data_IF_678788041805
#
_entry.id   IF_678788041805
#
_cell.length_a   1.000
_cell.length_b   1.000
_cell.length_c   1.000
_cell.angle_alpha   90.00
_cell.angle_beta   90.00
_cell.angle_gamma   90.00
#
_symmetry.space_group_name_H-M   'P 1'
#
loop_
_entity.id
_entity.type
_entity.pdbx_description
1 polymer ?
#
# COMPACT_ATOMS: atom_id res chain seq x y z
N UNK A 1 44.98 19.18 -51.52
CA UNK A 1 43.55 19.06 -51.09
C UNK A 1 43.36 18.54 -49.60
N UNK A 2 43.16 19.28 -48.92
CA UNK A 2 43.09 19.32 -47.59
C UNK A 2 41.14 18.76 -46.97
N UNK A 3 40.82 17.32 -46.86
CA UNK A 3 39.92 17.08 -46.12
C UNK A 3 39.56 17.78 -44.68
N UNK A 4 38.30 18.33 -44.41
CA UNK A 4 37.58 18.70 -43.35
C UNK A 4 37.23 17.82 -42.22
N UNK A 5 37.53 17.12 -41.58
CA UNK A 5 37.07 16.33 -40.72
C UNK A 5 35.88 17.01 -40.01
N UNK A 6 34.89 16.18 -39.88
CA UNK A 6 33.60 16.84 -39.08
C UNK A 6 33.59 16.04 -37.65
N UNK A 7 34.09 16.59 -36.30
CA UNK A 7 33.80 16.26 -35.09
C UNK A 7 32.85 16.44 -34.52
N UNK A 8 32.15 15.27 -34.73
CA UNK A 8 30.51 14.77 -33.96
C UNK A 8 31.37 14.57 -32.63
N UNK A 9 30.67 15.96 -31.98
CA UNK A 9 30.52 16.54 -30.67
C UNK A 9 28.84 15.84 -29.71
N UNK A 10 29.98 14.02 -29.27
CA UNK A 10 28.95 13.36 -28.33
C UNK A 10 28.55 14.33 -27.34
N UNK A 11 27.21 14.83 -27.28
CA UNK A 11 26.09 15.36 -26.59
C UNK A 11 25.95 14.25 -25.61
N UNK A 12 26.39 14.00 -24.27
CA UNK A 12 26.34 13.38 -23.09
C UNK A 12 25.05 13.70 -22.61
N UNK A 13 23.63 13.02 -23.23
CA UNK A 13 21.98 13.26 -22.92
C UNK A 13 22.15 12.63 -21.33
N UNK A 14 22.64 13.52 -20.05
CA UNK A 14 22.28 12.55 -19.00
C UNK A 14 20.67 12.15 -19.32
N UNK A 15 20.90 10.76 -18.96
CA UNK A 15 19.40 10.51 -18.91
C UNK A 15 18.53 11.37 -17.35
N UNK A 16 17.50 11.61 -18.01
CA UNK A 16 16.56 12.23 -17.25
C UNK A 16 16.43 10.78 -16.16
N UNK A 17 16.92 10.70 -14.99
CA UNK A 17 16.71 9.43 -13.87
C UNK A 17 14.96 9.68 -13.69
N UNK A 18 14.36 8.40 -14.14
CA UNK A 18 12.84 8.43 -13.83
C UNK A 18 12.23 9.00 -12.35
N UNK A 19 11.80 10.24 -12.00
CA UNK A 19 11.22 9.71 -10.82
C UNK A 19 10.51 8.73 -10.30
N UNK A 20 11.22 7.68 -9.15
CA UNK A 20 10.16 6.73 -8.75
C UNK A 20 11.39 5.44 -8.98
N UNK A 21 12.55 5.43 -9.74
CA UNK A 21 13.50 4.24 -9.98
C UNK A 21 13.96 4.66 -8.60
N UNK A 22 14.25 5.63 -8.03
CA UNK A 22 15.02 5.06 -6.17
C UNK A 22 14.64 5.01 -5.25
N UNK A 23 14.30 3.41 -5.30
CA UNK A 23 13.32 2.87 -4.32
C UNK A 23 12.24 1.73 -4.12
N UNK A 24 11.83 0.91 -5.31
CA UNK A 24 11.72 -0.13 -5.12
C UNK A 24 11.91 -1.22 -4.21
N UNK A 25 13.00 -1.15 -3.64
CA UNK A 25 13.53 -2.41 -2.50
C UNK A 25 13.26 -1.39 -1.07
N UNK A 26 13.21 -0.03 -1.36
CA UNK A 26 12.81 0.96 0.26
C UNK A 26 11.11 0.50 0.38
N UNK A 27 10.45 0.86 -0.87
CA UNK A 27 8.88 0.28 -0.71
C UNK A 27 8.05 -0.87 -0.72
N UNK A 28 9.27 -1.97 -0.85
CA UNK A 28 8.74 -3.61 -0.41
C UNK A 28 9.36 -3.80 1.24
N UNK A 29 10.37 -2.76 1.36
CA UNK A 29 10.68 -3.01 2.94
C UNK A 29 9.38 -1.99 4.02
N UNK A 30 8.95 -1.41 2.93
CA UNK A 30 7.66 -0.05 4.16
C UNK A 30 6.70 -1.12 3.71
N UNK A 31 6.07 -1.93 3.04
CA UNK A 31 4.84 -2.95 2.68
C UNK A 31 5.03 -3.71 3.90
N UNK A 32 6.24 -4.39 4.38
CA UNK A 32 7.07 -5.52 5.44
C UNK A 32 7.05 -5.18 6.91
N UNK A 33 6.73 -5.59 7.95
CA UNK A 33 6.83 -5.44 9.24
C UNK A 33 6.04 -4.70 10.46
N UNK A 34 6.08 -4.53 11.28
CA UNK A 34 5.23 -3.74 12.56
C UNK A 34 4.97 -2.63 12.72
N UNK A 35 3.86 -2.01 12.40
CA UNK A 35 3.76 -0.33 12.86
C UNK A 35 2.91 0.11 14.19
N UNK A 36 2.84 0.98 14.75
CA UNK A 36 2.36 1.22 15.68
C UNK A 36 1.53 2.71 15.50
N UNK A 37 0.34 3.09 15.48
CA UNK A 37 -0.66 4.09 15.14
C UNK A 37 -1.28 4.26 16.29
N UNK A 38 -1.16 5.43 16.65
CA UNK A 38 -2.03 5.96 17.67
C UNK A 38 -3.05 7.25 16.94
N UNK A 39 -4.52 6.59 17.29
CA UNK A 39 -5.48 7.40 16.50
C UNK A 39 -5.41 8.75 17.66
N UNK A 40 -6.10 9.98 16.91
CA UNK A 40 -5.67 11.00 17.84
C UNK A 40 -7.13 11.17 18.54
N UNK A 41 -6.74 11.47 19.88
CA UNK A 41 -7.91 12.10 20.43
C UNK A 41 -8.76 12.59 20.27
N UNK A 42 -10.40 12.44 20.09
CA UNK A 42 -11.00 13.11 19.70
C UNK A 42 -11.36 13.87 20.73
N UNK A 43 -10.21 15.36 21.08
CA UNK A 43 -10.61 16.66 21.99
C UNK A 43 -11.72 17.57 21.47
N UNK A 44 -12.71 16.94 20.89
CA UNK A 44 -14.19 17.60 20.45
C UNK A 44 -15.17 18.52 21.50
N UNK A 45 -14.83 19.74 21.59
CA UNK A 45 -15.47 19.98 22.55
C UNK A 45 -17.06 19.97 22.09
N UNK A 46 -17.85 19.25 23.23
CA UNK A 46 -18.99 18.75 22.84
C UNK A 46 -20.02 19.71 21.95
N UNK A 47 -19.83 20.88 21.90
CA UNK A 47 -20.68 21.80 20.85
C UNK A 47 -20.08 21.41 19.33
N UNK A 48 -19.00 21.04 18.95
CA UNK A 48 -18.80 20.92 17.31
C UNK A 48 -19.17 19.84 17.16
N UNK A 49 -19.42 18.29 17.85
CA UNK A 49 -19.99 17.24 17.19
C UNK A 49 -21.37 17.46 17.46
N UNK A 50 -22.12 18.41 17.64
CA UNK A 50 -23.48 18.21 17.48
C UNK A 50 -24.06 19.07 16.33
N UNK A 51 -23.12 19.81 15.74
CA UNK A 51 -23.21 20.54 14.38
C UNK A 51 -23.01 19.70 13.01
N UNK A 52 -22.16 18.55 13.40
CA UNK A 52 -21.66 18.02 11.77
C UNK A 52 -22.74 16.75 12.13
N UNK A 53 -23.18 16.12 13.02
CA UNK A 53 -23.66 14.75 13.18
C UNK A 53 -22.95 13.77 12.59
N UNK A 54 -21.15 13.89 12.46
CA UNK A 54 -19.99 12.73 11.94
C UNK A 54 -19.39 12.80 12.96
N UNK A 55 -19.75 11.27 13.05
CA UNK A 55 -18.60 10.47 14.11
C UNK A 55 -17.64 9.69 13.71
N UNK A 56 -16.58 9.90 12.29
CA UNK A 56 -16.39 8.84 12.42
C UNK A 56 -14.71 9.10 12.61
N UNK A 57 -13.59 8.28 12.98
CA UNK A 57 -14.15 6.56 13.20
C UNK A 57 -14.82 6.48 14.33
N UNK A 58 -16.33 5.69 14.52
CA UNK A 58 -16.49 4.92 15.52
C UNK A 58 -16.53 4.12 15.91
N UNK A 59 -16.84 3.03 15.42
CA UNK A 59 -17.15 1.61 14.76
C UNK A 59 -15.29 1.37 14.96
N UNK A 60 -15.06 -0.01 15.29
CA UNK A 60 -14.15 -1.50 15.23
C UNK A 60 -13.21 -1.42 14.50
N UNK A 61 -13.99 -1.44 13.09
CA UNK A 61 -13.44 -1.69 11.82
C UNK A 61 -13.34 0.16 11.44
N UNK A 62 -13.62 0.48 11.72
CA UNK A 62 -13.59 2.00 10.94
C UNK A 62 -11.75 2.70 12.05
N UNK A 63 -11.75 2.00 12.60
CA UNK A 63 -10.61 2.73 13.80
C UNK A 63 -9.15 1.97 12.88
N UNK A 64 -9.90 0.47 12.76
CA UNK A 64 -8.88 -0.15 11.95
C UNK A 64 -8.67 0.21 10.66
N UNK A 65 -9.49 0.71 9.88
CA UNK A 65 -8.90 0.98 8.22
C UNK A 65 -8.67 2.51 8.51
N UNK A 66 -8.78 3.55 9.80
CA UNK A 66 -8.24 4.76 9.76
C UNK A 66 -6.84 4.65 10.06
N UNK A 67 -7.01 3.48 10.65
CA UNK A 67 -5.19 3.21 11.33
C UNK A 67 -4.22 2.40 9.95
N UNK A 68 -4.29 1.70 9.41
CA UNK A 68 -3.67 1.28 7.78
C UNK A 68 -4.07 2.58 7.44
N UNK A 69 -4.76 2.96 6.69
CA UNK A 69 -4.59 4.82 6.11
C UNK A 69 -3.65 5.95 6.46
N UNK A 70 -4.02 6.21 7.50
CA UNK A 70 -3.12 6.77 8.41
C UNK A 70 -1.58 6.63 8.30
N UNK A 71 -0.81 4.96 8.73
CA UNK A 71 0.00 4.53 8.13
C UNK A 71 1.05 4.56 7.09
N UNK A 72 -0.12 3.94 5.92
CA UNK A 72 0.33 3.72 4.66
C UNK A 72 0.84 4.98 4.49
N UNK A 73 -0.19 6.69 4.55
CA UNK A 73 -0.46 7.74 4.12
C UNK A 73 1.35 8.31 4.98
N UNK A 74 1.19 7.84 6.22
CA UNK A 74 3.00 8.49 6.49
C UNK A 74 4.08 8.05 6.11
N UNK A 75 3.66 6.43 5.61
CA UNK A 75 4.71 6.27 4.58
C UNK A 75 5.25 6.58 3.03
N UNK A 76 4.36 8.04 3.04
CA UNK A 76 4.00 7.80 1.76
C UNK A 76 3.43 7.40 0.40
N UNK A 77 2.76 6.68 0.53
CA UNK A 77 1.51 6.16 -0.16
C UNK A 77 0.86 6.95 -0.38
N UNK A 78 0.24 6.83 -1.61
CA UNK A 78 -1.34 7.42 -2.24
C UNK A 78 -2.17 6.37 -2.21
N UNK A 79 -3.35 6.68 -1.58
CA UNK A 79 -4.49 5.52 -1.37
C UNK A 79 -5.40 5.51 -2.41
N UNK A 80 -6.04 4.72 -2.63
CA UNK A 80 -7.69 4.94 -3.44
C UNK A 80 -8.20 3.72 -2.99
N UNK A 81 -9.15 3.58 -2.77
CA UNK A 81 -10.41 2.06 -2.65
C UNK A 81 -9.87 1.32 -4.20
N UNK A 82 -9.58 -0.18 -3.12
CA UNK A 82 -9.52 -0.92 -3.63
C UNK A 82 -10.43 -1.90 -3.87
N UNK A 83 -11.80 -1.83 -4.11
CA UNK A 83 -13.40 -2.41 -4.05
C UNK A 83 -13.19 -3.50 -5.13
N UNK A 84 -12.91 -2.52 -6.44
CA UNK A 84 -12.82 -4.02 -7.84
C UNK A 84 -11.85 -4.68 -7.54
N UNK A 85 -10.43 -4.74 -6.72
CA UNK A 85 -10.03 -5.89 -6.85
C UNK A 85 -10.24 -6.75 -5.47
N UNK A 86 -11.49 -6.40 -4.82
CA UNK A 86 -11.78 -7.29 -3.85
C UNK A 86 -10.82 -6.86 -2.24
N UNK A 87 -10.06 -5.53 -2.24
CA UNK A 87 -9.14 -5.03 -1.82
C UNK A 87 -10.07 -3.88 -1.12
N UNK A 88 -9.10 -3.24 0.08
CA UNK A 88 -9.93 -2.71 1.11
C UNK A 88 -8.92 -0.93 0.08
N UNK A 89 -7.52 -1.44 -0.01
CA UNK A 89 -7.29 -0.11 -0.66
C UNK A 89 -6.24 -0.64 -2.14
N UNK A 90 -5.82 0.48 -2.95
CA UNK A 90 -4.43 0.40 -3.92
C UNK A 90 -3.89 1.54 -3.16
N UNK A 91 -2.41 0.95 -2.92
CA UNK A 91 -1.60 1.88 -2.41
C UNK A 91 -0.66 2.13 -4.03
N UNK A 92 -0.43 3.54 -4.14
CA UNK A 92 1.15 3.61 -5.36
C UNK A 92 1.88 4.77 -4.72
N UNK A 93 2.58 4.48 -5.52
CA UNK A 93 4.35 4.93 -4.87
C UNK A 93 4.29 6.64 -5.00
N UNK A 94 3.17 6.97 -6.04
CA UNK A 94 3.06 8.76 -5.37
C UNK A 94 1.91 9.21 -6.37
N UNK A 95 1.61 10.20 -7.07
CA UNK A 95 0.15 10.98 -7.45
C UNK A 95 -0.10 9.34 -8.57
N UNK A 96 -1.86 9.24 -8.12
CA UNK A 96 -2.32 7.71 -9.07
C UNK A 96 -2.20 8.34 -10.29
N UNK A 97 -2.40 9.89 -10.60
CA UNK A 97 -2.53 10.26 -12.17
C UNK A 97 -1.19 10.04 -12.79
N UNK A 98 0.36 9.80 -11.91
CA UNK A 98 1.67 9.18 -13.01
C UNK A 98 1.88 8.31 -12.54
N UNK A 99 1.31 7.48 -11.49
CA UNK A 99 1.71 6.07 -11.15
C UNK A 99 0.41 4.61 -10.83
N UNK A 100 1.10 3.90 -11.53
CA UNK A 100 0.12 2.63 -11.58
C UNK A 100 -0.08 2.23 -9.82
N UNK A 101 -1.08 1.92 -9.27
CA UNK A 101 -0.88 1.48 -8.19
C UNK A 101 -0.14 -0.15 -7.85
N UNK A 102 1.11 -0.18 -7.13
CA UNK A 102 1.76 -1.52 -6.96
C UNK A 102 1.12 -2.54 -6.03
N UNK A 103 0.40 -2.10 -5.03
CA UNK A 103 -0.23 -2.78 -3.69
C UNK A 103 -1.34 -2.77 -3.77
N UNK A 104 -2.14 -4.17 -3.90
CA UNK A 104 -3.24 -4.16 -3.09
C UNK A 104 -3.85 -4.50 -1.58
N UNK A 105 -4.13 -3.67 -0.70
CA UNK A 105 -4.26 -4.12 0.92
C UNK A 105 -5.50 -4.47 1.51
N UNK A 106 -5.72 -5.62 1.61
CA UNK A 106 -6.66 -6.05 2.60
C UNK A 106 -6.29 -5.76 4.13
N UNK A 107 -7.35 -5.28 4.42
CA UNK A 107 -7.82 -5.03 6.54
C UNK A 107 -7.84 -6.08 6.82
N UNK A 108 -7.30 -7.24 7.94
CA UNK A 108 -7.89 -7.80 8.87
C UNK A 108 -7.44 -7.71 10.61
N UNK A 109 -8.70 -7.64 11.16
CA UNK A 109 -8.66 -7.68 12.31
C UNK A 109 -7.46 -9.20 12.78
N UNK A 110 -6.75 -8.74 14.22
CA UNK A 110 -5.88 -9.58 14.35
C UNK A 110 -6.16 -11.12 14.82
N UNK A 111 -7.35 -11.29 15.46
CA UNK A 111 -8.28 -12.24 15.37
C UNK A 111 -9.02 -13.00 14.84
N UNK A 112 -8.96 -12.75 13.54
CA UNK A 112 -10.00 -12.87 12.40
C UNK A 112 -9.06 -14.07 11.63
N UNK A 113 -9.49 -15.24 11.55
CA UNK A 113 -8.43 -16.31 11.00
C UNK A 113 -9.15 -16.01 9.30
N UNK A 114 -7.74 -16.00 8.63
CA UNK A 114 -8.20 -15.88 7.06
C UNK A 114 -8.57 -17.56 5.82
N UNK A 115 -9.53 -17.68 5.62
CA UNK A 115 -9.56 -19.21 5.07
C UNK A 115 -8.78 -18.81 4.01
N UNK A 116 -7.88 -20.19 3.54
CA UNK A 116 -6.89 -20.21 2.53
C UNK A 116 -7.53 -20.00 0.98
N UNK A 117 -8.20 -20.47 0.94
CA UNK A 117 -9.04 -20.07 -0.27
C UNK A 117 -9.25 -18.70 -0.62
N UNK A 118 -9.50 -17.75 0.36
CA UNK A 118 -9.39 -16.34 0.18
C UNK A 118 -8.20 -15.52 -0.37
N UNK A 119 -7.44 -16.19 0.43
CA UNK A 119 -5.90 -16.01 0.38
C UNK A 119 -5.46 -15.47 -1.00
N UNK A 120 -5.71 -17.53 -1.46
CA UNK A 120 -5.31 -17.63 -3.22
C UNK A 120 -6.14 -16.70 -3.78
N UNK A 121 -7.68 -16.76 -3.91
CA UNK A 121 -8.36 -15.65 -4.68
C UNK A 121 -7.81 -14.24 -4.70
N UNK A 122 -7.42 -13.83 -3.51
CA UNK A 122 -7.37 -12.53 -3.49
C UNK A 122 -5.73 -12.18 -4.24
N UNK A 123 -4.51 -12.92 -3.90
CA UNK A 123 -3.24 -13.36 -4.46
C UNK A 123 -3.76 -13.35 -6.36
N UNK A 124 -4.14 -14.64 -6.63
CA UNK A 124 -4.40 -14.32 -7.78
C UNK A 124 -4.81 -13.13 -9.04
N UNK A 125 -6.22 -12.45 -7.83
CA UNK A 125 -6.51 -11.31 -8.72
C UNK A 125 -5.27 -10.08 -8.73
N UNK A 126 -4.78 -9.50 -7.62
CA UNK A 126 -3.59 -8.79 -7.39
C UNK A 126 -2.87 -9.12 -8.89
N UNK A 127 -2.35 -10.68 -8.45
CA UNK A 127 -0.77 -11.25 -9.68
C UNK A 127 -1.79 -10.85 -11.07
N UNK A 128 -2.96 -11.03 -11.61
CA UNK A 128 -4.11 -10.56 -12.57
C UNK A 128 -3.94 -9.19 -13.78
N UNK A 129 -3.56 -8.44 -11.60
CA UNK A 129 -3.62 -7.10 -12.10
C UNK A 129 -2.46 -6.49 -11.71
N UNK A 130 -1.31 -6.92 -12.12
CA UNK A 130 0.28 -6.81 -12.02
C UNK A 130 0.74 -6.00 -10.34
N UNK A 131 -0.67 -6.53 -9.46
CA UNK A 131 0.17 -5.77 -8.35
C UNK A 131 0.31 -6.57 -7.02
N UNK A 132 0.88 -6.57 -6.11
CA UNK A 132 1.54 -7.60 -5.15
C UNK A 132 0.27 -7.61 -3.92
N UNK A 133 -0.22 -8.32 -3.21
CA UNK A 133 -1.41 -8.35 -2.42
C UNK A 133 -0.90 -8.32 -1.04
N UNK A 134 -0.98 -7.63 -0.51
CA UNK A 134 -0.93 -7.41 0.99
C UNK A 134 -1.98 -7.10 1.98
N UNK A 135 -1.22 -7.93 2.89
CA UNK A 135 -2.08 -8.22 4.42
C UNK A 135 -2.44 -7.24 5.74
N UNK A 136 -3.01 -6.60 5.30
CA UNK A 136 -2.69 -5.59 7.19
C UNK A 136 -3.14 -5.98 8.18
N UNK A 137 -2.32 -7.12 9.09
CA UNK A 137 -3.19 -7.48 10.29
C UNK A 137 -3.33 -6.40 11.22
N UNK A 138 -3.93 -6.26 11.81
CA UNK A 138 -4.49 -4.93 12.94
C UNK A 138 -4.80 -5.58 14.32
N UNK A 139 -4.16 -5.18 14.86
CA UNK A 139 -4.45 -5.67 16.67
C UNK A 139 -4.64 -4.07 17.68
N UNK A 140 -5.62 -4.01 18.30
CA UNK A 140 -5.58 -2.71 19.23
C UNK A 140 -5.13 -3.38 20.37
N UNK A 141 -3.49 -2.54 20.91
CA UNK A 141 -2.93 -2.58 21.56
C UNK A 141 -3.45 -2.46 23.23
N UNK A 142 -4.74 -1.29 23.10
CA UNK A 142 -5.07 -1.40 24.44
C UNK A 142 -7.23 -1.78 24.78
N UNK A 143 -7.84 -1.59 26.00
CA UNK A 143 -9.36 -1.93 25.66
C UNK A 143 -9.92 -0.90 24.83
N UNK A 144 -9.16 0.74 24.73
CA UNK A 144 -9.92 2.03 25.02
C UNK A 144 -10.04 2.21 23.28
N UNK A 145 -8.83 1.09 22.36
CA UNK A 145 -9.73 1.17 21.19
C UNK A 145 -8.73 2.41 20.07
N UNK A 146 -7.40 2.93 21.30
CA UNK A 146 -7.17 4.03 20.74
C UNK A 146 -5.57 4.02 19.42
N UNK A 147 -4.75 2.68 20.38
CA UNK A 147 -3.63 2.49 20.04
C UNK A 147 -3.59 1.13 19.37
N UNK A 148 -2.84 1.28 18.05
CA UNK A 148 -3.52 -0.10 17.14
C UNK A 148 -1.71 -0.52 16.84
N UNK A 149 -1.52 -1.81 16.76
CA UNK A 149 -0.44 -2.09 15.82
C UNK A 149 -1.18 -2.73 14.78
N UNK A 150 0.25 -2.79 13.63
CA UNK A 150 0.04 -2.69 12.46
C UNK A 150 0.85 -3.67 11.42
N UNK A 151 0.32 -4.92 11.12
CA UNK A 151 1.69 -5.52 10.87
C UNK A 151 1.39 -5.84 8.87
N UNK A 152 2.14 -5.86 8.38
CA UNK A 152 2.00 -6.37 7.00
C UNK A 152 3.21 -7.28 6.72
N UNK A 153 2.12 -8.11 5.32
CA UNK A 153 2.49 -9.18 5.22
C UNK A 153 2.15 -9.00 3.32
N UNK A 154 3.16 -9.20 2.73
CA UNK A 154 3.17 -9.31 1.20
C UNK A 154 3.69 -10.61 0.58
N UNK A 155 2.48 -10.83 -0.16
CA UNK A 155 1.88 -12.51 -0.51
C UNK A 155 1.57 -11.82 -2.48
N UNK A 156 2.72 -12.96 -2.60
CA UNK A 156 3.34 -13.07 -4.08
C UNK A 156 3.03 -13.98 -4.90
N UNK A 157 3.10 -14.37 -5.99
CA UNK A 157 2.34 -15.77 -6.46
C UNK A 157 3.84 -15.88 -7.33
N UNK A 158 3.67 -17.37 -6.57
CA UNK A 158 5.31 -17.91 -7.39
C UNK A 158 5.58 -18.16 -8.62
N UNK A 159 5.66 -17.59 -9.30
CA UNK A 159 5.78 -17.43 -10.74
C UNK A 159 6.54 -18.63 -11.26
N UNK A 160 7.46 -19.23 -10.80
CA UNK A 160 8.35 -19.95 -11.36
C UNK A 160 8.27 -21.23 -11.21
N UNK A 161 6.90 -21.90 -10.36
CA UNK A 161 6.28 -22.90 -10.45
C UNK A 161 5.28 -23.45 -11.61
N UNK A 162 5.08 -22.25 -12.62
CA UNK A 162 4.40 -22.84 -13.57
C UNK A 162 5.54 -22.54 -14.87
N UNK A 163 7.05 -22.25 -14.75
CA UNK A 163 8.10 -22.48 -15.61
C UNK A 163 8.30 -23.84 -15.76
N UNK A 164 8.11 -24.59 -15.02
CA UNK A 164 8.96 -25.68 -14.79
C UNK A 164 8.08 -27.10 -15.01
N UNK A 165 7.05 -26.99 -15.87
CA UNK A 165 5.84 -27.88 -16.67
C UNK A 165 6.53 -28.20 -17.84
N UNK A 166 7.62 -28.81 -18.26
CA UNK A 166 7.97 -29.43 -19.19
C UNK A 166 7.11 -30.42 -19.64
N UNK A 167 6.48 -30.45 -20.79
CA UNK A 167 5.44 -31.37 -21.61
C UNK A 167 6.83 -32.13 -22.55
#
# INVERSE_FOLDING_TARGET
RQSRGWGGGGGNKKAKAKPGAANVVGWQKAMSGTSYVSLPLQNRSDGDAARAGWTFPSTRAEKERYAVFKDLHDKAFYLTSGTKFGSDFLAYPGDPILFHAHYTVRIVSWDRVMHPLMISASTRMSHAARKNFVVAAVRAEDESEQNFEVHYFTLEADVDLSSNRGY
#
